data_IF_216876169916
#
_entry.id   IF_216876169916
#
_cell.length_a   1.000
_cell.length_b   1.000
_cell.length_c   1.000
_cell.angle_alpha   90.00
_cell.angle_beta   90.00
_cell.angle_gamma   90.00
#
_symmetry.space_group_name_H-M   'P 1'
#
loop_
_entity.id
_entity.type
_entity.pdbx_description
1 polymer ?
#
# COMPACT_ATOMS: atom_id res chain seq x y z
N UNK A 1 35.75 -1.37 -17.40
CA UNK A 1 35.42 -2.56 -16.51
C UNK A 1 34.82 -1.70 -15.55
N UNK A 2 33.78 -2.33 -14.72
CA UNK A 2 32.99 -2.25 -13.49
C UNK A 2 33.53 -2.49 -12.31
N UNK A 3 34.57 -2.17 -11.28
CA UNK A 3 34.58 -2.58 -10.34
C UNK A 3 34.37 -2.19 -8.80
N UNK A 4 33.52 -3.43 -8.26
CA UNK A 4 33.21 -3.10 -7.01
C UNK A 4 33.75 -3.21 -5.62
N UNK A 5 33.39 -1.85 -5.12
CA UNK A 5 33.94 -1.73 -3.65
C UNK A 5 33.16 -1.26 -2.71
N UNK A 6 33.97 -1.71 -1.55
CA UNK A 6 33.21 -1.45 -0.15
C UNK A 6 34.39 0.47 0.11
N UNK A 7 33.66 0.75 0.93
CA UNK A 7 33.94 1.88 1.34
C UNK A 7 34.94 1.43 2.58
N UNK A 8 35.33 0.24 2.91
CA UNK A 8 35.75 -0.38 3.84
C UNK A 8 37.46 -0.95 3.18
N UNK A 9 37.10 -0.55 1.51
CA UNK A 9 38.63 -0.89 0.72
C UNK A 9 38.28 -2.09 0.08
N UNK A 10 37.75 -3.21 0.80
CA UNK A 10 37.62 -4.63 0.11
C UNK A 10 36.78 -4.89 -1.33
N UNK A 11 37.62 -5.58 -2.54
CA UNK A 11 36.67 -5.51 -3.58
C UNK A 11 35.82 -6.59 -3.64
N UNK A 12 35.29 -6.40 -4.45
CA UNK A 12 33.67 -7.16 -4.16
C UNK A 12 33.48 -7.83 -5.58
N UNK A 13 33.72 -7.25 -6.40
CA UNK A 13 32.89 -7.87 -7.55
C UNK A 13 33.55 -6.89 -8.78
N UNK A 14 34.17 -7.76 -9.84
CA UNK A 14 34.18 -6.97 -11.61
C UNK A 14 33.63 -7.51 -12.45
N UNK A 15 33.02 -6.53 -13.12
CA UNK A 15 31.88 -6.61 -14.23
C UNK A 15 32.20 -6.49 -15.67
N UNK A 16 32.40 -7.13 -16.52
CA UNK A 16 32.23 -6.67 -17.87
C UNK A 16 31.24 -5.05 -18.52
N UNK A 17 31.89 -3.91 -18.79
CA UNK A 17 31.18 -2.71 -19.07
C UNK A 17 29.91 -3.06 -20.18
N UNK A 18 30.65 -3.86 -21.41
CA UNK A 18 30.04 -4.46 -22.13
C UNK A 18 28.66 -5.71 -21.83
N UNK A 19 28.63 -6.04 -21.04
CA UNK A 19 27.59 -6.91 -20.57
C UNK A 19 26.12 -6.19 -19.79
N UNK A 20 26.81 -4.91 -19.10
CA UNK A 20 25.88 -4.19 -18.85
C UNK A 20 25.14 -3.17 -19.78
N UNK A 21 26.06 -2.76 -20.82
CA UNK A 21 25.41 -2.16 -21.83
C UNK A 21 24.59 -3.02 -22.74
N UNK A 22 24.53 -4.14 -22.89
CA UNK A 22 24.00 -5.14 -23.85
C UNK A 22 22.56 -5.57 -22.68
N UNK A 23 22.62 -5.72 -20.87
CA UNK A 23 21.48 -5.49 -21.02
C UNK A 23 20.58 -4.09 -20.37
N UNK A 24 21.33 -2.98 -20.48
CA UNK A 24 20.38 -2.05 -20.48
C UNK A 24 19.77 -1.19 -21.88
N UNK A 25 20.31 -1.74 -22.83
CA UNK A 25 19.74 -0.99 -24.30
C UNK A 25 20.49 -0.10 -24.43
N UNK A 26 21.51 0.59 -23.38
CA UNK A 26 22.48 1.74 -24.12
C UNK A 26 22.72 2.42 -25.62
N UNK A 27 22.42 1.48 -26.77
CA UNK A 27 21.86 2.04 -27.90
C UNK A 27 20.32 2.62 -28.58
N UNK A 28 19.88 2.81 -27.10
CA UNK A 28 18.33 3.72 -27.62
C UNK A 28 18.45 4.81 -26.44
N UNK A 29 19.26 5.70 -26.85
CA UNK A 29 19.26 6.60 -26.03
C UNK A 29 18.32 6.88 -24.87
N UNK A 30 19.00 6.46 -23.54
CA UNK A 30 18.68 6.43 -22.13
C UNK A 30 18.81 8.04 -21.86
N UNK A 31 17.75 8.70 -21.34
CA UNK A 31 17.56 10.45 -20.98
C UNK A 31 18.53 10.59 -19.74
N UNK A 32 18.81 9.04 -19.12
CA UNK A 32 19.66 9.43 -18.39
C UNK A 32 20.63 7.84 -17.55
N UNK A 33 21.85 7.81 -18.03
CA UNK A 33 22.27 6.72 -18.74
C UNK A 33 23.17 6.14 -17.00
N UNK A 34 23.27 7.19 -16.22
CA UNK A 34 24.05 7.25 -14.75
C UNK A 34 22.44 6.26 -14.01
N UNK A 35 21.88 7.00 -13.80
CA UNK A 35 20.46 6.55 -13.26
C UNK A 35 19.81 5.42 -13.23
N UNK A 36 20.33 4.73 -14.47
CA UNK A 36 19.34 4.02 -14.77
C UNK A 36 20.70 2.69 -14.69
N UNK A 37 22.20 2.81 -14.67
CA UNK A 37 22.70 1.97 -14.37
C UNK A 37 22.99 1.56 -12.96
N UNK A 38 22.98 2.59 -11.99
CA UNK A 38 22.44 2.36 -10.57
C UNK A 38 21.38 1.79 -9.98
N UNK A 39 20.62 2.06 -10.75
CA UNK A 39 19.02 1.07 -10.56
C UNK A 39 19.40 -0.38 -11.27
N UNK A 40 19.51 -0.74 -12.19
CA UNK A 40 20.14 -1.87 -12.70
C UNK A 40 21.45 -2.52 -11.20
N UNK A 41 21.84 -2.07 -10.97
CA UNK A 41 23.10 -2.28 -10.17
C UNK A 41 22.31 -2.57 -8.42
N UNK A 42 21.05 -1.98 -8.15
CA UNK A 42 20.52 -2.05 -7.11
C UNK A 42 20.16 -3.73 -7.12
N UNK A 43 19.91 -4.19 -8.10
CA UNK A 43 18.85 -5.83 -7.84
C UNK A 43 20.27 -6.61 -7.78
N UNK A 44 21.53 -6.38 -7.77
CA UNK A 44 22.80 -6.82 -8.14
C UNK A 44 23.65 -6.59 -6.50
N UNK A 45 23.65 -5.62 -6.44
CA UNK A 45 24.34 -5.40 -5.04
C UNK A 45 23.84 -5.07 -4.11
N UNK A 46 22.18 -5.14 -3.66
CA UNK A 46 21.53 -5.12 -2.60
C UNK A 46 21.33 -3.76 -2.21
N UNK A 47 21.95 -2.63 -2.81
CA UNK A 47 22.17 -1.15 -2.18
C UNK A 47 21.33 -0.50 -3.02
N UNK A 48 20.37 0.82 -2.34
CA UNK A 48 19.66 1.67 -3.28
C UNK A 48 20.89 2.61 -4.71
N UNK A 49 19.84 2.69 -5.25
CA UNK A 49 20.79 4.14 -5.79
C UNK A 49 21.82 5.11 -5.24
N UNK A 50 20.95 5.37 -3.92
CA UNK A 50 21.56 6.59 -3.59
C UNK A 50 23.07 6.25 -2.51
N UNK A 51 22.92 4.69 -2.08
CA UNK A 51 24.12 4.41 -1.65
C UNK A 51 25.25 3.41 -2.49
N UNK A 52 24.67 4.16 -4.12
CA UNK A 52 25.88 3.80 -4.86
C UNK A 52 26.49 4.90 -4.85
N UNK A 53 27.83 5.28 -5.40
CA UNK A 53 29.08 6.05 -5.62
C UNK A 53 29.94 5.63 -7.04
N UNK A 54 29.21 6.16 -8.40
CA UNK A 54 30.46 5.79 -9.08
C UNK A 54 31.38 6.52 -9.44
N UNK A 55 32.91 6.12 -9.35
CA UNK A 55 34.02 7.16 -9.74
C UNK A 55 34.10 6.74 -11.30
N UNK A 56 34.63 7.57 -12.05
CA UNK A 56 35.30 7.96 -13.33
C UNK A 56 36.41 7.30 -12.95
N UNK A 57 37.45 6.74 -14.07
CA UNK A 57 39.03 6.87 -13.75
C UNK A 57 39.67 7.66 -12.96
N UNK A 58 39.13 8.75 -12.91
CA UNK A 58 40.21 10.25 -12.51
C UNK A 58 39.84 9.90 -11.41
N UNK A 59 38.85 9.11 -10.99
CA UNK A 59 38.52 9.30 -9.81
C UNK A 59 37.17 10.52 -9.19
N UNK A 60 36.57 11.38 -9.99
CA UNK A 60 35.85 12.21 -10.30
C UNK A 60 34.11 11.44 -9.99
N UNK A 61 33.39 11.75 -9.04
CA UNK A 61 32.00 11.05 -8.94
C UNK A 61 31.32 11.74 -9.79
N UNK A 62 30.59 10.52 -10.25
CA UNK A 62 29.26 10.63 -11.54
C UNK A 62 28.18 10.96 -11.04
N UNK A 63 27.66 11.95 -11.55
CA UNK A 63 25.94 12.45 -11.17
C UNK A 63 25.12 11.45 -11.56
N UNK A 64 23.73 11.56 -11.09
CA UNK A 64 22.73 10.70 -12.11
C UNK A 64 22.68 11.14 -13.26
N UNK A 65 22.62 12.37 -13.87
CA UNK A 65 22.47 12.80 -15.14
C UNK A 65 23.86 13.08 -16.38
N UNK A 66 25.11 12.72 -15.68
CA UNK A 66 26.06 12.27 -16.39
C UNK A 66 26.03 11.54 -17.51
N UNK A 67 26.22 11.68 -18.54
CA UNK A 67 26.69 10.86 -20.05
C UNK A 67 27.72 9.89 -19.75
N UNK A 68 27.70 8.33 -20.15
CA UNK A 68 28.76 7.28 -19.67
C UNK A 68 29.79 7.10 -20.83
N UNK A 69 29.50 7.63 -21.92
CA UNK A 69 30.44 7.77 -23.08
C UNK A 69 31.98 8.27 -22.93
N UNK A 70 32.28 7.47 -23.03
CA UNK A 70 34.15 7.06 -22.82
C UNK A 70 34.56 7.39 -22.01
N UNK A 71 34.10 6.13 -20.55
CA UNK A 71 34.37 5.65 -19.33
C UNK A 71 35.13 4.24 -19.88
N UNK A 72 36.50 4.06 -20.19
CA UNK A 72 36.89 2.65 -20.09
C UNK A 72 36.73 1.82 -18.92
N UNK A 73 37.17 2.52 -17.27
CA UNK A 73 36.97 1.91 -16.39
C UNK A 73 35.94 2.77 -15.29
N UNK A 74 35.01 2.00 -14.53
CA UNK A 74 34.18 2.81 -13.54
C UNK A 74 34.55 1.95 -12.11
N UNK A 75 34.17 2.43 -11.18
CA UNK A 75 34.28 2.42 -9.61
C UNK A 75 33.26 2.58 -9.19
N UNK A 76 32.40 1.56 -8.60
CA UNK A 76 31.56 1.48 -7.99
C UNK A 76 32.19 1.37 -6.41
N UNK A 77 31.54 2.44 -5.20
CA UNK A 77 31.42 2.45 -4.19
C UNK A 77 30.38 2.44 -3.51
N UNK A 78 29.87 1.79 -2.57
CA UNK A 78 29.01 1.31 -1.65
C UNK A 78 28.72 1.93 -0.37
N UNK A 79 28.13 2.83 -0.10
CA UNK A 79 27.62 3.77 1.20
C UNK A 79 27.39 2.74 2.32
N UNK A 80 27.91 3.02 3.38
CA UNK A 80 26.83 2.44 4.40
C UNK A 80 26.14 3.31 5.24
N UNK A 81 24.65 3.72 5.68
CA UNK A 81 24.49 4.56 6.36
C UNK A 81 25.62 5.62 7.99
N UNK A 82 25.81 6.60 7.56
CA UNK A 82 26.17 7.04 9.20
C UNK A 82 25.44 7.61 10.06
N UNK A 83 26.38 7.59 10.94
CA UNK A 83 25.29 7.91 12.54
C UNK A 83 24.71 9.33 12.16
N UNK A 84 23.13 9.88 12.47
CA UNK A 84 22.67 10.83 11.77
C UNK A 84 21.79 11.28 13.23
N UNK A 85 21.97 12.67 13.51
CA UNK A 85 21.64 13.84 14.39
C UNK A 85 19.72 13.70 14.11
N UNK A 86 19.46 13.87 15.52
CA UNK A 86 18.18 13.81 15.63
C UNK A 86 17.63 15.50 14.11
N UNK A 87 17.82 16.19 14.61
CA UNK A 87 17.70 17.67 13.14
C UNK A 87 17.92 16.74 11.95
N UNK A 88 18.51 16.04 11.63
CA UNK A 88 18.79 15.42 9.95
C UNK A 88 17.57 14.74 9.83
N UNK A 89 17.08 13.98 10.39
CA UNK A 89 15.90 13.28 10.69
C UNK A 89 14.89 14.16 10.76
N UNK A 90 14.65 14.67 11.32
CA UNK A 90 13.64 16.12 11.61
C UNK A 90 13.63 16.49 9.86
N UNK A 91 14.74 17.32 9.62
CA UNK A 91 14.82 17.91 8.53
C UNK A 91 14.23 16.99 7.08
N UNK A 92 14.83 15.67 7.18
CA UNK A 92 13.75 14.83 5.66
C UNK A 92 12.28 14.58 6.28
N UNK A 93 11.76 14.80 7.25
CA UNK A 93 10.60 13.87 7.68
C UNK A 93 9.74 15.51 7.61
N UNK A 94 10.39 16.87 7.63
CA UNK A 94 9.55 17.76 7.36
C UNK A 94 10.05 18.07 5.95
N UNK A 95 11.13 17.77 5.19
CA UNK A 95 11.07 17.91 3.52
C UNK A 95 9.97 16.79 2.91
N UNK A 96 9.63 15.84 3.47
CA UNK A 96 8.50 14.56 3.66
C UNK A 96 7.06 14.80 3.16
N UNK A 97 6.96 15.90 4.38
CA UNK A 97 5.84 16.42 4.68
C UNK A 97 5.51 17.64 3.94
N UNK A 98 6.42 18.32 3.38
CA UNK A 98 5.87 19.83 2.68
C UNK A 98 6.26 19.99 1.67
N UNK A 99 6.20 18.32 0.65
CA UNK A 99 6.55 18.15 -0.78
C UNK A 99 7.40 18.36 -1.32
N UNK A 100 8.88 18.89 -0.82
CA UNK A 100 9.86 19.39 -1.11
C UNK A 100 10.71 18.06 -1.94
N UNK A 101 10.35 17.43 -2.99
CA UNK A 101 10.83 16.45 -3.88
C UNK A 101 12.92 16.84 -3.90
N UNK A 102 12.55 18.18 -4.24
CA UNK A 102 14.30 18.66 -4.78
C UNK A 102 15.05 18.65 -3.18
N UNK A 103 14.67 18.82 -1.78
CA UNK A 103 15.31 18.51 -0.71
C UNK A 103 14.93 17.20 -0.40
N UNK A 104 14.18 16.17 -0.52
CA UNK A 104 14.16 14.84 0.24
C UNK A 104 15.65 14.67 -0.60
N UNK A 105 15.51 14.32 -2.42
CA UNK A 105 16.58 13.98 -3.11
C UNK A 105 17.92 14.60 -2.59
N UNK A 106 18.22 15.51 -2.49
CA UNK A 106 19.48 16.06 -2.07
C UNK A 106 19.59 15.49 -0.52
N UNK A 107 18.85 15.54 0.40
CA UNK A 107 18.72 14.83 1.31
C UNK A 107 19.10 13.44 1.50
N UNK A 108 18.81 12.55 0.64
CA UNK A 108 19.10 11.20 0.42
C UNK A 108 20.32 10.75 0.12
N UNK A 109 20.93 11.79 -0.87
CA UNK A 109 22.59 11.73 -1.61
C UNK A 109 23.10 12.11 -0.13
N UNK A 110 23.25 12.01 0.85
CA UNK A 110 23.52 12.37 2.41
C UNK A 110 23.50 10.92 2.81
N UNK A 111 25.00 9.76 3.74
CA UNK A 111 24.41 8.92 4.33
C UNK A 111 23.95 8.42 5.35
N UNK A 112 22.63 9.09 5.45
CA UNK A 112 21.57 9.06 6.38
C UNK A 112 20.88 7.69 6.04
N UNK A 113 20.19 7.07 7.08
CA UNK A 113 19.05 6.04 7.28
C UNK A 113 17.34 6.64 6.53
N UNK A 114 16.73 6.28 5.50
CA UNK A 114 15.65 6.98 5.17
C UNK A 114 14.66 6.32 5.95
N UNK A 115 15.20 5.46 6.87
CA UNK A 115 13.49 5.27 7.83
C UNK A 115 13.63 6.04 8.99
N UNK A 116 14.47 6.69 9.30
CA UNK A 116 14.79 6.74 10.62
C UNK A 116 13.52 7.78 11.49
N UNK A 117 12.83 7.24 12.72
CA UNK A 117 11.52 8.02 12.93
C UNK A 117 11.86 9.24 13.34
N UNK A 118 10.71 10.44 13.71
CA UNK A 118 10.52 11.32 14.44
C UNK A 118 9.29 11.71 15.05
N UNK A 119 9.25 11.37 16.08
CA UNK A 119 7.96 11.61 17.27
C UNK A 119 6.78 10.37 16.61
N UNK A 120 7.69 9.30 16.23
CA UNK A 120 6.94 8.01 15.56
C UNK A 120 7.06 7.21 14.45
N UNK A 121 7.35 8.94 13.44
CA UNK A 121 6.72 8.76 11.76
C UNK A 121 8.04 8.99 10.88
N UNK A 122 7.87 7.70 10.57
CA UNK A 122 9.28 7.93 9.16
C UNK A 122 8.82 9.24 8.27
N UNK A 123 9.62 9.06 7.47
CA UNK A 123 9.48 10.01 5.88
C UNK A 123 8.40 9.03 5.44
N UNK A 124 8.40 8.38 5.07
CA UNK A 124 7.91 7.29 4.17
C UNK A 124 6.09 7.52 4.31
N UNK A 125 5.77 7.54 6.03
CA UNK A 125 4.61 7.67 6.88
C UNK A 125 4.27 9.21 6.42
N UNK A 126 4.56 10.00 6.47
CA UNK A 126 5.02 11.38 6.38
C UNK A 126 4.40 11.37 4.57
N UNK A 127 5.05 11.36 3.66
CA UNK A 127 4.78 11.55 2.86
C UNK A 127 3.37 10.75 2.12
N UNK A 128 3.08 9.29 2.49
CA UNK A 128 1.94 8.52 2.16
C UNK A 128 0.40 9.22 3.05
N UNK A 129 0.94 10.10 4.13
CA UNK A 129 -0.22 10.51 4.91
C UNK A 129 -0.80 11.65 4.49
N UNK A 130 0.00 12.20 3.71
CA UNK A 130 0.14 13.64 3.11
C UNK A 130 -0.22 13.91 1.53
N UNK A 131 -0.21 12.40 0.88
CA UNK A 131 -0.36 12.36 -0.53
C UNK A 131 0.62 13.02 -1.42
N UNK A 132 1.86 12.82 -1.15
CA UNK A 132 3.42 13.20 -1.75
C UNK A 132 3.67 12.07 -2.44
N UNK A 133 3.13 12.00 -3.45
CA UNK A 133 3.64 10.79 -4.63
C UNK A 133 4.98 10.44 -4.95
N UNK A 134 5.62 11.72 -5.64
CA UNK A 134 6.84 12.34 -5.98
C UNK A 134 8.23 11.72 -4.96
N UNK A 135 7.46 12.09 -3.52
CA UNK A 135 8.41 11.56 -2.38
C UNK A 135 8.28 10.15 -2.03
N UNK A 136 7.15 10.02 -1.92
CA UNK A 136 7.15 8.06 -1.97
C UNK A 136 8.13 7.66 -2.88
N UNK A 137 8.05 7.72 -3.82
CA UNK A 137 9.02 7.36 -4.96
C UNK A 137 10.22 7.49 -4.62
N UNK A 138 10.43 8.85 -4.35
CA UNK A 138 12.03 8.68 -4.35
C UNK A 138 12.85 8.33 -2.57
N UNK A 139 11.57 7.95 -1.74
CA UNK A 139 11.72 6.97 -0.55
C UNK A 139 12.16 5.35 -0.66
N UNK A 140 10.96 5.38 -1.70
CA UNK A 140 11.27 3.93 -2.30
C UNK A 140 12.24 3.11 -2.97
N UNK A 141 12.86 4.34 -3.95
CA UNK A 141 13.91 4.26 -4.60
C UNK A 141 15.38 4.21 -3.52
N UNK A 142 15.27 4.92 -2.09
CA UNK A 142 16.00 4.63 -1.52
C UNK A 142 16.29 3.50 -0.56
N UNK A 143 15.15 2.63 -0.61
CA UNK A 143 14.59 1.15 0.14
C UNK A 143 14.35 1.42 1.58
N UNK A 144 12.91 2.45 1.71
CA UNK A 144 12.58 2.80 2.62
C UNK A 144 11.66 1.69 3.03
N UNK A 145 11.77 1.41 4.35
CA UNK A 145 10.61 0.32 5.21
C UNK A 145 9.23 0.83 4.69
N UNK A 146 8.38 0.09 3.89
CA UNK A 146 7.31 -0.11 3.76
C UNK A 146 6.20 0.08 4.85
N UNK A 147 6.96 -0.66 5.94
CA UNK A 147 5.88 -1.29 6.92
C UNK A 147 6.03 -1.14 7.96
N UNK A 148 7.21 0.17 8.01
CA UNK A 148 7.44 0.71 9.00
C UNK A 148 5.93 1.53 9.90
N UNK A 149 5.43 1.11 11.34
CA UNK A 149 4.57 1.39 11.87
C UNK A 149 4.66 2.70 12.80
N UNK A 150 3.84 3.39 12.82
CA UNK A 150 4.02 4.23 13.63
C UNK A 150 3.57 3.88 14.88
N UNK A 151 4.42 4.72 16.15
CA UNK A 151 4.39 3.91 17.37
C UNK A 151 3.15 4.13 18.14
N UNK A 152 2.20 4.76 18.08
CA UNK A 152 1.29 5.15 18.86
C UNK A 152 -0.08 4.16 18.09
N UNK A 153 -0.24 3.92 17.05
CA UNK A 153 -1.91 3.45 16.75
C UNK A 153 -1.23 2.23 15.90
N UNK A 154 0.19 1.83 15.67
CA UNK A 154 0.42 1.05 14.23
C UNK A 154 0.20 1.30 12.68
N UNK A 155 -0.17 2.34 12.65
CA UNK A 155 -0.59 2.64 10.92
C UNK A 155 0.39 2.37 10.49
N UNK A 156 0.53 1.92 9.29
CA UNK A 156 1.52 1.76 7.80
C UNK A 156 1.05 3.09 7.28
N UNK A 157 2.24 3.05 6.14
CA UNK A 157 2.27 4.26 5.01
C UNK A 157 0.91 3.59 4.07
N UNK A 158 0.66 2.61 4.24
CA UNK A 158 -0.06 1.41 3.35
C UNK A 158 -1.85 1.88 3.80
N UNK A 159 -1.31 1.74 4.93
CA UNK A 159 -2.92 1.84 6.03
C UNK A 159 -3.31 3.82 5.52
N UNK A 160 -2.22 4.17 5.99
CA UNK A 160 -2.93 6.19 5.74
C UNK A 160 -3.25 6.52 4.13
N UNK A 161 -2.43 5.43 3.35
CA UNK A 161 -2.70 5.74 2.12
C UNK A 161 -4.34 5.16 1.26
N UNK A 162 -4.62 4.11 2.00
CA UNK A 162 -6.07 3.77 2.04
C UNK A 162 -7.22 4.61 2.33
N UNK A 163 -6.56 5.02 3.83
CA UNK A 163 -7.51 6.02 4.76
C UNK A 163 -8.30 7.18 4.09
N UNK A 164 -7.24 7.82 3.00
CA UNK A 164 -7.40 9.32 2.36
C UNK A 164 -7.38 9.10 1.29
N UNK A 165 -7.52 8.04 0.72
CA UNK A 165 -7.70 7.49 -1.08
C UNK A 165 -6.73 7.80 -1.64
N UNK A 166 -5.15 8.06 -1.24
CA UNK A 166 -4.41 8.22 -2.13
C UNK A 166 -3.63 6.50 -3.38
N UNK A 167 -4.84 6.27 -3.93
CA UNK A 167 -4.62 5.63 -5.19
C UNK A 167 -3.61 5.38 -5.55
N UNK A 168 -2.59 6.22 -5.95
CA UNK A 168 -1.47 5.93 -6.64
C UNK A 168 -0.23 5.68 -5.60
N UNK A 169 -0.36 5.94 -4.48
CA UNK A 169 0.36 5.49 -3.47
C UNK A 169 0.22 4.40 -2.58
N UNK A 170 -0.67 3.83 -2.47
CA UNK A 170 -0.82 2.43 -2.38
C UNK A 170 -0.88 1.45 -3.70
N UNK A 171 -0.56 1.90 -4.69
CA UNK A 171 -0.32 1.26 -5.85
C UNK A 171 1.49 0.99 -5.41
N UNK A 172 1.94 2.08 -5.22
CA UNK A 172 3.92 1.71 -5.44
C UNK A 172 4.19 1.00 -3.94
N UNK A 173 3.40 1.28 -2.88
CA UNK A 173 3.61 0.49 -1.50
C UNK A 173 3.33 -0.66 -1.74
N UNK A 174 1.98 -1.59 -2.25
CA UNK A 174 2.20 -2.85 -2.65
C UNK A 174 2.98 -3.05 -3.85
N UNK A 175 3.41 -2.53 -5.02
CA UNK A 175 4.52 -2.81 -5.62
C UNK A 175 5.80 -2.77 -5.19
N UNK A 176 5.70 -2.02 -3.66
CA UNK A 176 6.78 -2.16 -3.29
C UNK A 176 6.89 -3.30 -2.12
N UNK A 177 5.74 -4.20 -2.15
CA UNK A 177 5.76 -5.34 -1.31
C UNK A 177 5.47 -4.93 -0.10
N UNK A 178 4.27 -4.48 0.59
CA UNK A 178 4.17 -3.58 1.81
C UNK A 178 3.27 -4.60 1.72
N UNK A 179 2.89 -5.08 3.21
CA UNK A 179 1.65 -6.16 4.11
C UNK A 179 0.29 -5.06 3.83
N UNK A 180 -0.36 -5.88 2.93
CA UNK A 180 -1.93 -4.65 2.49
C UNK A 180 -2.69 -5.74 3.32
N UNK A 181 -2.38 -6.61 4.45
CA UNK A 181 -3.61 -7.00 5.28
C UNK A 181 -2.66 -6.46 7.11
N UNK A 182 -1.82 -6.04 6.43
CA UNK A 182 -1.58 -5.01 8.36
C UNK A 182 -2.78 -4.33 8.79
N UNK A 183 -2.34 -4.68 9.86
CA UNK A 183 -3.76 -3.97 10.60
C UNK A 183 -2.98 -2.56 11.65
N UNK A 184 -3.40 -1.65 11.79
CA UNK A 184 -3.26 -1.17 12.56
C UNK A 184 -4.04 -1.69 14.34
N UNK A 185 -2.85 -1.36 15.33
CA UNK A 185 -2.99 -2.29 16.70
C UNK A 185 -4.15 -2.04 17.01
N UNK A 186 -5.16 -3.07 17.73
CA UNK A 186 -6.13 -3.39 17.38
C UNK A 186 -7.09 -2.32 16.83
N UNK A 187 -7.66 -2.56 15.59
CA UNK A 187 -8.22 -1.59 14.62
C UNK A 187 -7.91 -2.42 13.29
N UNK A 188 -8.51 -1.74 12.51
CA UNK A 188 -9.28 -2.20 11.17
C UNK A 188 -7.73 -2.78 10.05
N UNK A 189 -7.78 -3.05 9.37
CA UNK A 189 -7.10 -3.48 8.11
C UNK A 189 -7.18 -2.45 6.76
N UNK A 190 -6.07 -2.25 5.72
CA UNK A 190 -6.19 -1.00 4.66
C UNK A 190 -7.59 -1.53 4.11
N UNK A 191 -7.43 -2.61 3.91
CA UNK A 191 -9.40 -2.75 2.94
C UNK A 191 -10.29 -2.31 4.02
N UNK A 192 -10.64 -2.98 5.39
CA UNK A 192 -11.50 -2.27 6.15
C UNK A 192 -11.71 -1.02 5.76
N UNK A 193 -10.59 -0.05 5.88
CA UNK A 193 -10.74 1.85 6.32
C UNK A 193 -10.88 1.83 4.52
N UNK A 194 -10.57 1.38 3.44
CA UNK A 194 -10.90 1.97 2.82
C UNK A 194 -12.30 1.63 1.91
N UNK A 195 -12.78 0.62 2.47
CA UNK A 195 -14.30 0.60 2.46
C UNK A 195 -14.77 1.02 3.28
N UNK A 196 -14.61 1.34 4.23
CA UNK A 196 -15.25 2.62 5.17
C UNK A 196 -15.25 3.95 4.98
N UNK A 197 -14.33 4.42 4.28
CA UNK A 197 -13.97 5.80 3.41
C UNK A 197 -14.83 5.68 2.20
N UNK A 198 -15.06 4.83 1.57
CA UNK A 198 -15.85 4.61 -0.09
C UNK A 198 -15.11 4.71 -0.88
N UNK A 199 -13.52 4.71 -0.70
CA UNK A 199 -12.64 4.66 -1.81
C UNK A 199 -12.32 3.45 -2.92
N UNK A 200 -13.55 3.57 -3.86
CA UNK A 200 -13.56 2.24 -4.62
C UNK A 200 -12.57 1.98 -5.43
N UNK A 201 -11.88 2.39 -5.84
CA UNK A 201 -10.33 2.36 -6.63
C UNK A 201 -9.60 2.06 -5.58
N UNK A 202 -9.31 2.49 -4.21
CA UNK A 202 -8.42 1.71 -3.33
C UNK A 202 -8.68 -0.03 -3.27
N UNK A 203 -10.34 -0.09 -2.98
CA UNK A 203 -10.71 -1.02 -2.54
C UNK A 203 -10.38 -2.39 -3.79
N UNK A 204 -10.54 -1.55 -5.20
CA UNK A 204 -10.52 -2.31 -6.16
C UNK A 204 -8.76 -3.10 -6.61
N UNK A 205 -7.64 -1.74 -6.16
CA UNK A 205 -6.62 -2.55 -6.16
C UNK A 205 -6.17 -3.40 -4.75
N UNK A 206 -6.42 -3.12 -3.66
CA UNK A 206 -6.57 -3.79 -2.73
C UNK A 206 -6.79 -5.42 -2.99
N UNK A 207 -8.07 -6.16 -3.33
CA UNK A 207 -8.63 -6.52 -4.03
C UNK A 207 -7.72 -7.48 -4.76
N UNK A 208 -7.36 -6.66 -5.77
CA UNK A 208 -6.31 -6.89 -7.04
C UNK A 208 -4.76 -7.79 -6.62
N UNK A 209 -4.79 -7.01 -5.63
CA UNK A 209 -3.51 -7.73 -5.21
C UNK A 209 -3.62 -8.49 -4.02
N UNK A 210 -4.66 -9.39 -3.55
CA UNK A 210 -5.44 -10.42 -2.91
C UNK A 210 -5.42 -9.97 -1.08
N UNK A 211 -5.73 -8.61 -1.09
CA UNK A 211 -6.03 -8.66 0.50
C UNK A 211 -7.18 -9.51 0.68
N UNK A 212 -6.97 -9.93 2.05
CA UNK A 212 -8.38 -11.08 2.66
C UNK A 212 -9.02 -9.95 3.02
N UNK A 213 -10.65 -10.91 2.22
CA UNK A 213 -11.73 -9.88 2.00
C UNK A 213 -12.55 -9.84 3.58
N UNK A 214 -11.96 -10.92 4.23
CA UNK A 214 -12.71 -11.62 5.23
C UNK A 214 -11.97 -11.40 6.66
N UNK A 215 -10.60 -10.76 6.74
CA UNK A 215 -10.02 -10.36 7.98
C UNK A 215 -10.97 -9.24 8.61
N UNK A 216 -11.01 -9.54 9.78
CA UNK A 216 -11.76 -8.84 10.44
C UNK A 216 -11.23 -7.55 11.61
N UNK A 217 -12.04 -6.81 12.03
CA UNK A 217 -11.28 -5.89 13.12
C UNK A 217 -11.51 -6.50 13.89
N UNK A 218 -10.90 -5.65 15.19
CA UNK A 218 -11.76 -6.03 16.42
C UNK A 218 -12.48 -6.46 17.46
N UNK A 219 -14.04 -5.64 16.07
CA UNK A 219 -15.83 -6.12 16.59
C UNK A 219 -15.80 -7.41 15.62
N UNK A 220 -15.10 -7.78 15.09
CA UNK A 220 -15.33 -8.80 14.03
C UNK A 220 -16.02 -8.43 12.79
N UNK A 221 -15.56 -7.07 12.51
CA UNK A 221 -16.11 -6.02 11.65
C UNK A 221 -15.60 -6.74 10.15
N UNK A 222 -16.39 -7.34 9.17
CA UNK A 222 -15.39 -7.31 7.74
C UNK A 222 -15.07 -6.65 7.42
N UNK A 223 -15.07 -6.45 5.84
CA UNK A 223 -15.01 -5.19 4.82
C UNK A 223 -16.42 -5.34 4.05
N UNK A 224 -17.08 -6.23 4.11
CA UNK A 224 -18.29 -6.49 3.62
C UNK A 224 -19.17 -5.65 4.65
N UNK A 225 -19.33 -6.52 5.65
CA UNK A 225 -20.27 -5.69 7.06
C UNK A 225 -20.45 -4.32 7.27
N UNK A 226 -19.13 -3.75 6.73
CA UNK A 226 -19.38 -2.33 6.51
C UNK A 226 -19.34 -1.92 5.65
N UNK A 227 -19.49 -2.13 4.32
CA UNK A 227 -19.54 -1.64 3.14
C UNK A 227 -21.00 -1.57 2.93
N UNK A 228 -21.86 -2.90 3.58
CA UNK A 228 -23.10 -3.17 4.02
C UNK A 228 -24.08 -2.26 4.25
N UNK A 229 -23.20 -2.06 5.95
CA UNK A 229 -23.93 -0.75 7.60
C UNK A 229 -23.53 0.32 6.99
N UNK A 230 -23.29 0.43 5.39
CA UNK A 230 -22.61 2.04 5.04
C UNK A 230 -23.19 2.20 3.81
N UNK A 231 -24.51 1.59 2.93
CA UNK A 231 -24.60 1.40 1.86
C UNK A 231 -23.49 1.22 0.99
N UNK A 232 -22.84 0.81 1.00
CA UNK A 232 -21.84 0.98 -0.93
C UNK A 232 -21.93 -0.04 -1.74
N UNK A 233 -22.68 -0.14 -2.26
CA UNK A 233 -23.20 -1.16 -3.35
C UNK A 233 -22.30 -1.32 -4.04
N UNK A 234 -21.47 -0.52 -4.76
CA UNK A 234 -20.20 -0.77 -5.42
C UNK A 234 -18.94 -1.67 -4.80
N UNK A 235 -18.80 -1.20 -4.01
CA UNK A 235 -17.61 -1.85 -2.73
C UNK A 235 -18.34 -2.95 -2.52
N UNK A 236 -19.57 -3.51 -2.36
CA UNK A 236 -20.31 -4.84 -1.96
C UNK A 236 -20.49 -5.66 -3.03
N UNK A 237 -20.43 -5.16 -4.51
CA UNK A 237 -20.24 -6.26 -5.54
C UNK A 237 -18.66 -6.48 -5.89
N UNK A 238 -17.83 -5.62 -5.54
CA UNK A 238 -15.86 -5.93 -5.64
C UNK A 238 -15.89 -6.83 -4.59
N UNK A 239 -16.46 -6.70 -3.50
CA UNK A 239 -16.08 -7.69 -2.77
C UNK A 239 -16.87 -9.28 -2.86
N UNK A 240 -17.80 -9.11 -3.27
CA UNK A 240 -18.70 -10.30 -3.40
C UNK A 240 -17.86 -10.73 -5.03
N UNK A 241 -17.38 -10.11 -5.33
CA UNK A 241 -16.74 -10.61 -6.45
C UNK A 241 -14.94 -11.63 -6.35
N UNK A 242 -14.53 -10.70 -5.65
CA UNK A 242 -13.31 -11.21 -4.67
C UNK A 242 -13.70 -12.70 -3.72
N UNK A 243 -15.06 -13.12 -3.55
CA UNK A 243 -15.62 -13.91 -2.63
C UNK A 243 -15.25 -14.06 -1.37
N UNK A 244 -15.65 -12.44 -0.63
CA UNK A 244 -16.21 -12.35 0.31
C UNK A 244 -17.32 -13.31 1.11
N UNK A 245 -16.60 -13.55 2.40
CA UNK A 245 -18.09 -14.12 2.75
C UNK A 245 -19.29 -13.03 3.47
N UNK A 246 -20.34 -13.46 2.63
CA UNK A 246 -21.78 -12.92 2.63
C UNK A 246 -21.95 -13.54 3.55
N UNK A 247 -21.83 -14.49 4.66
CA UNK A 247 -22.59 -14.56 5.61
C UNK A 247 -21.54 -14.47 7.01
N UNK A 248 -20.18 -14.46 6.98
CA UNK A 248 -19.76 -13.96 8.22
C UNK A 248 -20.12 -12.57 8.40
N UNK A 249 -20.34 -13.33 10.25
CA UNK A 249 -20.94 -12.65 11.21
C UNK A 249 -20.01 -11.76 11.60
N UNK A 250 -19.75 -10.82 12.76
CA UNK A 250 -19.31 -9.90 13.29
C UNK A 250 -19.73 -10.55 15.29
N UNK A 251 -19.14 -10.20 16.12
CA UNK A 251 -18.62 -11.18 17.20
C UNK A 251 -20.34 -11.41 17.85
N UNK A 252 -21.44 -10.38 18.05
CA UNK A 252 -22.49 -10.20 18.16
C UNK A 252 -23.59 -11.42 17.22
N UNK A 253 -22.84 -12.10 16.45
CA UNK A 253 -23.85 -12.82 15.57
C UNK A 253 -24.31 -11.91 13.90
N UNK A 254 -24.08 -10.35 13.75
CA UNK A 254 -24.18 -9.59 12.63
C UNK A 254 -24.08 -9.93 11.52
N UNK A 255 -24.39 -10.46 10.46
CA UNK A 255 -24.39 -10.36 8.96
C UNK A 255 -24.37 -9.21 8.47
N UNK A 256 -23.67 -9.28 7.28
CA UNK A 256 -23.90 -8.18 6.26
C UNK A 256 -25.18 -7.95 5.98
N UNK A 257 -25.90 -9.27 5.58
CA UNK A 257 -27.40 -8.91 5.21
C UNK A 257 -28.43 -8.54 6.61
N UNK A 258 -27.82 -8.37 7.86
CA UNK A 258 -28.58 -7.86 8.80
C UNK A 258 -28.17 -6.22 8.78
N UNK A 259 -26.80 -5.92 8.71
CA UNK A 259 -26.48 -4.40 8.83
C UNK A 259 -27.43 -3.45 7.25
N UNK A 260 -27.45 -4.20 6.29
CA UNK A 260 -28.47 -3.88 5.23
C UNK A 260 -29.60 -3.72 5.42
N UNK A 261 -30.22 -4.77 6.11
CA UNK A 261 -31.86 -4.80 6.72
C UNK A 261 -31.98 -3.15 7.72
N UNK A 262 -31.24 -3.37 8.79
CA UNK A 262 -31.38 -2.58 9.31
C UNK A 262 -31.13 -0.61 8.53
N UNK A 263 -30.34 -0.60 7.89
CA UNK A 263 -30.70 0.79 6.60
C UNK A 263 -31.65 0.31 5.90
N UNK A 264 -32.21 1.50 5.29
CA UNK A 264 -33.40 1.45 4.02
C UNK A 264 -32.59 1.16 2.73
N UNK A 265 -31.45 0.38 2.37
CA UNK A 265 -31.30 0.09 1.27
C UNK A 265 -31.34 -0.39 1.00
N UNK A 266 -32.29 -0.58 -0.11
CA UNK A 266 -33.09 -2.16 -1.22
C UNK A 266 -32.17 -2.31 -1.84
N UNK A 267 -31.01 -1.97 -2.70
CA UNK A 267 -30.05 -2.17 -3.67
C UNK A 267 -29.11 -3.31 -3.35
N UNK A 268 -28.51 -2.62 -1.65
CA UNK A 268 -27.56 -3.53 -1.13
C UNK A 268 -28.01 -4.86 -0.72
N UNK A 269 -29.48 -4.75 -0.12
CA UNK A 269 -29.92 -6.38 0.23
C UNK A 269 -30.61 -6.66 -0.99
N UNK A 270 -30.68 -6.11 -2.38
CA UNK A 270 -30.89 -7.09 -3.26
C UNK A 270 -29.43 -7.69 -3.67
N UNK A 271 -28.47 -6.74 -3.70
CA UNK A 271 -27.16 -7.47 -4.60
C UNK A 271 -26.69 -8.36 -3.08
N UNK A 272 -26.67 -8.77 -1.61
CA UNK A 272 -26.67 -9.44 -1.19
C UNK A 272 -27.50 -10.60 -1.04
N UNK A 273 -28.56 -10.11 -1.59
CA UNK A 273 -29.73 -11.86 -1.84
C UNK A 273 -29.41 -12.58 -3.19
N UNK A 274 -29.38 -11.30 -4.44
CA UNK A 274 -28.46 -12.14 -5.22
C UNK A 274 -27.34 -13.14 -5.35
N UNK A 275 -26.31 -12.88 -4.57
CA UNK A 275 -25.34 -13.54 -3.98
C UNK A 275 -25.90 -14.46 -3.17
N UNK A 276 -27.13 -15.00 -2.91
CA UNK A 276 -27.55 -16.05 -1.96
C UNK A 276 -26.91 -16.22 -0.25
N UNK A 277 -27.11 -14.62 0.47
CA UNK A 277 -26.77 -14.65 1.68
C UNK A 277 -28.15 -14.97 2.03
N UNK A 278 -27.68 -15.47 3.66
CA UNK A 278 -28.69 -16.75 4.38
C UNK A 278 -29.18 -15.04 4.95
N UNK A 279 -30.44 -14.87 4.50
CA UNK A 279 -31.94 -13.95 5.23
C UNK A 279 -31.68 -14.62 6.44
N UNK A 280 -32.30 -15.94 7.23
CA UNK A 280 -32.19 -16.19 8.44
C UNK A 280 -31.70 -16.21 9.82
N UNK A 281 -30.53 -16.24 8.78
CA UNK A 281 -29.29 -16.10 9.63
C UNK A 281 -29.46 -14.94 11.19
N UNK A 282 -29.88 -15.81 12.14
CA UNK A 282 -30.30 -14.48 13.37
C UNK A 282 -28.85 -14.30 14.13
N UNK A 283 -28.81 -12.91 14.65
CA UNK A 283 -28.25 -12.45 15.56
C UNK A 283 -28.32 -13.17 17.15
N UNK A 284 -27.38 -13.04 17.69
CA UNK A 284 -27.04 -13.92 19.27
C UNK A 284 -27.96 -13.50 20.15
N UNK A 285 -28.98 -12.57 19.77
CA UNK A 285 -30.25 -11.72 20.17
C UNK A 285 -31.97 -12.64 20.04
N UNK A 286 -31.16 -13.69 18.96
CA UNK A 286 -32.58 -13.88 18.36
C UNK A 286 -33.16 -13.07 16.86
N UNK A 287 -32.37 -12.19 17.13
CA UNK A 287 -33.37 -11.20 15.47
C UNK A 287 -32.55 -11.76 14.39
N UNK A 288 -33.22 -11.76 13.55
CA UNK A 288 -32.60 -12.55 11.96
C UNK A 288 -33.14 -11.14 11.54
N UNK A 289 -32.52 -10.64 9.66
CA UNK A 289 -32.28 -9.83 9.07
C UNK A 289 -33.61 -9.29 8.60
N UNK A 290 -34.54 -10.41 8.42
CA UNK A 290 -36.39 -9.87 7.94
C UNK A 290 -37.12 -9.14 9.29
N UNK A 291 -36.19 -9.97 10.56
CA UNK A 291 -37.18 -9.18 11.84
C UNK A 291 -36.91 -7.94 11.91
N UNK A 292 -35.44 -7.62 11.38
CA UNK A 292 -34.75 -5.89 11.47
C UNK A 292 -35.50 -5.16 10.87
N UNK A 293 -35.42 -5.70 9.15
CA UNK A 293 -36.69 -4.92 8.47
C UNK A 293 -37.87 -4.68 8.69
N UNK A 294 -38.55 -5.77 9.47
CA UNK A 294 -39.89 -5.15 9.89
C UNK A 294 -39.53 -4.09 11.12
N UNK A 295 -38.75 -4.73 12.34
CA UNK A 295 -38.58 -3.56 13.22
C UNK A 295 -38.77 -1.82 12.81
N UNK A 296 -38.24 -1.90 11.52
CA UNK A 296 -37.33 -0.76 11.22
C UNK A 296 -38.51 -0.07 10.15
N UNK A 297 -39.56 -0.79 10.06
CA UNK A 297 -40.61 -0.72 8.92
C UNK A 297 -40.38 0.23 7.62
N UNK A 298 -39.01 -0.63 7.17
CA UNK A 298 -38.40 -0.69 5.77
C UNK A 298 -39.17 -1.57 4.65
N UNK A 299 -40.69 -1.50 4.21
CA UNK A 299 -41.50 -1.98 3.14
C UNK A 299 -40.83 -2.45 2.21
N UNK A 300 -39.93 -1.28 1.39
CA UNK A 300 -39.38 -2.10 0.11
C UNK A 300 -38.24 -3.11 0.09
N UNK A 301 -37.49 -3.29 1.25
CA UNK A 301 -36.53 -4.25 1.80
C UNK A 301 -37.40 -6.03 2.55
N UNK A 302 -38.34 -5.29 3.24
CA UNK A 302 -39.89 -6.60 3.16
C UNK A 302 -40.71 -6.99 2.03
N UNK A 303 -40.28 -5.87 1.58
CA UNK A 303 -41.23 -6.87 -0.22
C UNK A 303 -39.90 -7.58 -1.18
N UNK A 304 -38.68 -6.99 -1.17
CA UNK A 304 -37.72 -8.00 -1.84
C UNK A 304 -37.39 -9.55 -0.70
N UNK A 305 -37.56 -9.19 0.52
CA UNK A 305 -36.66 -10.52 1.49
C UNK A 305 -37.82 -11.30 1.06
N UNK A 306 -39.36 -11.20 0.51
CA UNK A 306 -40.50 -11.55 0.81
C UNK A 306 -39.89 -12.61 -0.55
N UNK A 307 -39.77 -11.89 -2.11
CA UNK A 307 -39.82 -12.29 -3.14
C UNK A 307 -38.54 -13.39 -3.09
N UNK A 308 -37.79 -12.96 -3.02
CA UNK A 308 -36.38 -13.94 -2.72
C UNK A 308 -36.77 -15.04 -1.81
N UNK A 309 -37.84 -15.45 -1.25
CA UNK A 309 -38.25 -16.34 -0.07
C UNK A 309 -39.29 -17.48 -1.32
N UNK A 310 -39.98 -17.16 -2.07
CA UNK A 310 -41.15 -17.38 -2.52
C UNK A 310 -40.11 -18.31 -4.10
N UNK A 311 -38.84 -17.65 -4.12
CA UNK A 311 -38.09 -18.27 -5.29
C UNK A 311 -37.10 -19.50 -4.88
N UNK A 312 -37.09 -19.71 -3.68
CA UNK A 312 -36.39 -20.84 -3.06
C UNK A 312 -36.86 -21.90 -2.73
N UNK A 313 -38.40 -22.09 -3.04
CA UNK A 313 -39.29 -23.06 -2.41
C UNK A 313 -40.00 -23.74 -3.86
N UNK A 314 -39.49 -23.04 -5.11
CA UNK A 314 -39.74 -23.72 -6.01
C UNK A 314 -38.91 -24.03 -7.33
N UNK A 315 -37.52 -24.29 -6.56
CA UNK A 315 -36.79 -25.23 -7.41
C UNK A 315 -36.83 -26.26 -6.25
#
# INVERSE_FOLDING_TARGET
>A
MLRVRMMSGGSIAALPLRELSDALGWSEHPEHPVRSLKRHLECRCGQSRFRQRLLSEDGATLQDDDVLDGHTELQLVLLEFGPTSQDRALELVAAATSNDATLVEFLLQRPQDPNLPVRGRTPLFCAAYHGRLDIVRLLLEASAETDSARCDDGATPLFVACQFGHLEIARLLLEAKADQDRDVKDGPTPLIIACQSNYVEVVRLLLSERADSNKTDPIGGTPLSMASALGYVEIIRLLLEANADKDQAQRDGLTPLFFACQGSDAEVVRVLLEARADKNKACQNGVSPLSMARMKQHEDVLRLLHEFTQDVSNE
#
